data_IF_499811292925
#
_entry.id   IF_499811292925
#
_cell.length_a   1.000
_cell.length_b   1.000
_cell.length_c   1.000
_cell.angle_alpha   90.00
_cell.angle_beta   90.00
_cell.angle_gamma   90.00
#
_symmetry.space_group_name_H-M   'P 1'
#
loop_
_entity.id
_entity.type
_entity.pdbx_description
1 polymer ?
#
# COMPACT_ATOMS: atom_id res chain seq x y z
N UNK A 1 -13.19 20.59 17.34
CA UNK A 1 -12.39 19.48 17.66
C UNK A 1 -13.01 18.08 17.57
N UNK A 2 -12.34 17.51 16.99
CA UNK A 2 -12.95 16.19 16.46
C UNK A 2 -12.87 14.85 17.98
N UNK A 3 -13.32 13.96 18.14
CA UNK A 3 -14.01 13.16 18.83
C UNK A 3 -12.78 11.84 18.52
N UNK A 4 -12.59 11.05 19.66
CA UNK A 4 -11.44 10.11 19.72
C UNK A 4 -12.07 9.13 18.84
N UNK A 5 -13.19 8.69 18.27
CA UNK A 5 -13.81 7.89 17.45
C UNK A 5 -14.06 8.18 16.01
N UNK A 6 -14.16 9.93 16.03
CA UNK A 6 -13.41 10.16 14.29
C UNK A 6 -12.53 10.52 14.12
N UNK A 7 -11.60 10.79 15.04
CA UNK A 7 -10.24 10.10 15.02
C UNK A 7 -9.81 8.75 14.54
N UNK A 8 -10.30 8.16 14.91
CA UNK A 8 -9.85 6.41 14.43
C UNK A 8 -10.68 6.44 13.11
N UNK A 9 -11.68 6.79 12.94
CA UNK A 9 -12.37 6.03 11.80
C UNK A 9 -11.51 6.65 10.58
N UNK A 10 -11.01 8.11 11.21
CA UNK A 10 -10.86 8.57 9.68
C UNK A 10 -8.98 8.47 9.61
N UNK A 11 -8.47 7.60 10.83
CA UNK A 11 -7.09 7.13 10.50
C UNK A 11 -7.21 5.61 9.77
N UNK A 12 -8.66 4.89 9.89
CA UNK A 12 -8.92 3.66 9.20
C UNK A 12 -8.91 3.73 7.85
N UNK A 13 -9.85 5.22 7.40
CA UNK A 13 -9.94 5.74 5.70
C UNK A 13 -9.10 5.63 5.55
N UNK A 14 -7.96 6.54 6.03
CA UNK A 14 -6.47 6.32 5.28
C UNK A 14 -5.82 5.35 4.69
N UNK A 15 -5.70 4.59 5.97
CA UNK A 15 -5.55 3.07 5.50
C UNK A 15 -5.54 2.59 4.78
N UNK A 16 -7.84 2.32 4.37
CA UNK A 16 -8.11 1.88 3.49
C UNK A 16 -7.70 2.01 2.24
N UNK A 17 -7.66 3.57 1.69
CA UNK A 17 -7.31 4.12 1.01
C UNK A 17 -6.17 3.46 0.12
N UNK A 18 -4.88 4.11 1.07
CA UNK A 18 -3.77 3.61 0.84
C UNK A 18 -3.64 1.74 0.53
N UNK A 19 -4.62 1.41 1.07
CA UNK A 19 -4.42 -0.38 0.39
C UNK A 19 -5.19 -0.56 -1.06
N UNK A 20 -6.26 0.19 -1.26
CA UNK A 20 -6.70 0.47 -2.42
C UNK A 20 -5.67 0.99 -3.27
N UNK A 21 -5.44 1.87 -2.78
CA UNK A 21 -4.26 2.68 -4.15
C UNK A 21 -3.02 1.71 -4.80
N UNK A 22 -2.54 0.59 -3.27
CA UNK A 22 -1.81 -0.30 -3.75
C UNK A 22 -2.04 -1.46 -5.05
N UNK A 23 -3.43 -2.00 -5.00
CA UNK A 23 -3.94 -3.14 -5.77
C UNK A 23 -4.40 -2.43 -6.99
N UNK A 24 -4.35 -1.14 -6.88
CA UNK A 24 -4.60 -0.27 -8.60
C UNK A 24 -3.29 -0.34 -9.00
N UNK A 25 -2.56 0.33 -8.56
CA UNK A 25 -0.96 -0.04 -8.78
C UNK A 25 -0.68 -1.61 -9.41
N UNK A 26 -1.06 -2.62 -8.54
CA UNK A 26 -0.69 -3.66 -8.66
C UNK A 26 -1.48 -4.45 -10.01
N UNK A 27 -2.82 -3.79 -10.87
CA UNK A 27 -3.22 -4.25 -11.45
C UNK A 27 -3.31 -2.74 -12.66
N UNK A 28 -2.27 -1.98 -12.69
CA UNK A 28 -2.69 -1.28 -13.67
C UNK A 28 -2.31 -1.39 -15.30
N UNK A 29 -3.13 -1.13 -16.40
CA UNK A 29 -2.61 -2.11 -17.11
C UNK A 29 -1.81 -1.89 -17.99
N UNK A 30 -0.70 -0.85 -17.94
CA UNK A 30 0.14 -0.64 -18.95
C UNK A 30 1.90 -0.14 -17.82
N UNK A 31 1.83 -0.22 -16.72
CA UNK A 31 2.58 -0.48 -15.59
C UNK A 31 2.13 -0.54 -14.40
N UNK A 32 2.48 -2.07 -14.25
CA UNK A 32 1.69 -2.62 -13.08
C UNK A 32 2.81 -2.76 -11.89
N UNK A 33 2.59 -2.19 -10.87
CA UNK A 33 3.50 -2.59 -9.43
C UNK A 33 4.47 -3.70 -9.78
N UNK A 34 5.44 -3.90 -9.65
CA UNK A 34 6.25 -5.49 -9.90
C UNK A 34 6.90 -5.79 -8.72
N UNK A 35 7.08 -7.06 -8.39
CA UNK A 35 7.75 -7.64 -7.26
C UNK A 35 9.28 -6.97 -7.17
N UNK A 36 9.66 -6.43 -7.80
CA UNK A 36 10.95 -5.92 -8.23
C UNK A 36 10.89 -3.99 -7.63
N UNK A 37 9.91 -3.84 -8.02
CA UNK A 37 9.72 -2.05 -7.59
C UNK A 37 9.06 -2.43 -5.78
N UNK A 38 8.17 -3.35 -5.36
CA UNK A 38 8.31 -3.32 -4.28
C UNK A 38 9.09 -3.59 -3.62
N UNK A 39 10.07 -4.80 -3.82
CA UNK A 39 11.43 -4.67 -3.01
C UNK A 39 12.23 -3.74 -2.95
N UNK A 40 12.09 -3.00 -4.00
CA UNK A 40 13.08 -2.24 -3.64
C UNK A 40 11.98 -0.76 -2.79
N UNK A 41 10.86 -1.04 -2.98
CA UNK A 41 10.16 0.06 -2.25
C UNK A 41 9.97 0.06 -0.82
N UNK A 42 10.09 -1.42 -0.34
CA UNK A 42 9.88 -1.97 0.87
C UNK A 42 11.49 -1.38 1.93
N UNK A 43 12.66 -1.56 1.09
CA UNK A 43 13.84 -1.44 1.37
C UNK A 43 13.97 -0.23 1.47
N UNK A 44 13.69 0.76 0.20
CA UNK A 44 14.00 1.66 0.83
C UNK A 44 13.16 2.81 1.59
N UNK A 45 11.87 2.77 2.00
CA UNK A 45 10.98 2.89 2.49
C UNK A 45 9.74 2.26 3.60
N UNK A 46 10.81 0.87 4.51
CA UNK A 46 10.03 -0.02 5.48
C UNK A 46 8.61 0.62 6.19
N UNK A 47 8.60 1.84 6.64
CA UNK A 47 7.48 2.64 7.16
C UNK A 47 6.10 2.72 6.83
N UNK A 48 6.76 2.83 5.45
CA UNK A 48 4.92 2.91 4.20
C UNK A 48 4.80 1.79 2.95
N UNK A 49 6.07 1.05 3.03
CA UNK A 49 5.87 -0.30 2.20
C UNK A 49 6.03 -1.40 2.33
N UNK A 50 6.31 -1.61 4.33
CA UNK A 50 7.04 -2.64 5.03
C UNK A 50 5.28 -3.74 5.06
N UNK A 51 4.20 -3.13 4.97
CA UNK A 51 3.10 -3.90 5.35
C UNK A 51 2.41 -4.51 4.23
N UNK A 52 3.18 -4.09 3.21
CA UNK A 52 2.93 -4.94 1.55
C UNK A 52 3.62 -5.68 0.72
N UNK A 53 4.74 -6.59 2.26
CA UNK A 53 5.86 -7.26 1.95
C UNK A 53 5.09 -8.69 1.38
N UNK A 54 3.71 -9.02 1.69
CA UNK A 54 3.29 -10.15 2.15
C UNK A 54 2.68 -10.01 0.53
N UNK A 55 2.88 -9.32 -0.50
CA UNK A 55 2.55 -9.30 -1.69
C UNK A 55 3.48 -9.58 -2.77
N UNK A 56 4.83 -9.63 -2.27
CA UNK A 56 6.11 -9.95 -2.94
C UNK A 56 5.96 -11.30 -3.36
N UNK A 57 6.06 -11.76 -4.57
CA UNK A 57 5.87 -12.96 -5.29
C UNK A 57 4.28 -13.36 -5.73
N UNK A 58 3.68 -12.50 -5.81
CA UNK A 58 2.34 -12.29 -6.36
C UNK A 58 1.84 -11.33 -7.52
N UNK A 59 2.99 -10.37 -7.10
CA UNK A 59 2.82 -9.46 -8.39
C UNK A 59 3.80 -9.81 -10.00
N UNK A 60 3.38 -9.28 -10.65
CA UNK A 60 4.18 -9.44 -12.21
C UNK A 60 5.49 -9.21 -11.49
N UNK A 61 6.46 -10.04 -12.57
CA UNK A 61 7.94 -9.66 -13.09
C UNK A 61 8.21 -8.47 -12.92
#
# INVERSE_FOLDING_TARGET
MKTQKEIFWEAHKRIAEADRHVMELARHPTNPLTNSDLETLVNRYPERWGRYRGLIGKLPN
#
